data_IF_802917197074
#
_entry.id   IF_802917197074
#
_cell.length_a   1.000
_cell.length_b   1.000
_cell.length_c   1.000
_cell.angle_alpha   90.00
_cell.angle_beta   90.00
_cell.angle_gamma   90.00
#
_symmetry.space_group_name_H-M   'P 1'
#
loop_
_entity.id
_entity.type
_entity.pdbx_description
1 polymer ?
#
# COMPACT_ATOMS: atom_id res chain seq x y z
N UNK A 1 16.09 -0.94 -0.71
CA UNK A 1 15.89 0.52 -1.07
C UNK A 1 16.82 1.09 -1.99
N UNK A 2 18.31 1.00 -2.25
CA UNK A 2 18.99 1.44 -3.11
C UNK A 2 18.45 0.92 -4.68
N UNK A 3 18.18 -0.01 -5.01
CA UNK A 3 17.97 -0.95 -6.14
C UNK A 3 16.03 -0.64 -6.42
N UNK A 4 15.47 -0.47 -5.47
CA UNK A 4 14.12 -0.59 -5.75
C UNK A 4 13.87 1.29 -6.20
N UNK A 5 15.07 2.08 -5.76
CA UNK A 5 14.70 3.56 -6.52
C UNK A 5 15.69 3.70 -7.77
N UNK A 6 15.96 2.98 -7.93
CA UNK A 6 16.72 2.73 -9.16
C UNK A 6 16.25 2.26 -10.40
N UNK A 7 14.86 1.02 -9.99
CA UNK A 7 14.67 0.25 -10.94
C UNK A 7 13.49 1.09 -11.48
N UNK A 8 12.90 2.04 -10.07
CA UNK A 8 11.22 2.57 -10.62
C UNK A 8 11.46 3.49 -11.27
N UNK A 9 12.96 4.38 -10.75
CA UNK A 9 13.04 5.61 -11.19
C UNK A 9 13.43 6.09 -12.56
N UNK A 10 14.45 5.03 -13.08
CA UNK A 10 14.52 4.66 -14.84
C UNK A 10 13.65 4.44 -15.00
N UNK A 11 12.28 3.83 -14.96
CA UNK A 11 11.51 3.04 -15.54
C UNK A 11 10.28 4.42 -15.40
N UNK A 12 9.91 5.20 -14.69
CA UNK A 12 9.24 6.62 -14.15
C UNK A 12 9.30 7.45 -15.82
N UNK A 13 10.95 7.59 -15.68
CA UNK A 13 11.77 8.91 -16.34
C UNK A 13 11.44 9.04 -17.74
N UNK A 14 11.63 7.15 -18.13
CA UNK A 14 11.52 6.82 -19.45
C UNK A 14 10.01 7.10 -19.81
N UNK A 15 9.11 6.91 -19.43
CA UNK A 15 7.94 7.52 -19.65
C UNK A 15 7.16 8.67 -19.35
N UNK A 16 7.72 9.75 -18.83
CA UNK A 16 7.17 10.48 -18.21
C UNK A 16 6.53 11.81 -18.98
N UNK A 17 6.24 12.10 -20.37
CA UNK A 17 5.61 13.01 -20.88
C UNK A 17 4.51 11.94 -21.74
N UNK A 18 4.38 10.44 -21.71
CA UNK A 18 3.13 9.87 -21.70
C UNK A 18 2.36 9.81 -20.84
N UNK A 19 2.81 9.24 -19.53
CA UNK A 19 2.08 9.35 -18.22
C UNK A 19 1.60 10.58 -18.27
N UNK A 20 1.81 12.13 -18.28
CA UNK A 20 1.63 13.22 -18.59
C UNK A 20 0.00 13.72 -19.51
N UNK A 21 0.24 12.90 -20.48
CA UNK A 21 -0.34 12.50 -21.70
C UNK A 21 -1.98 12.20 -20.88
N UNK A 22 -1.47 10.23 -20.57
CA UNK A 22 -2.28 9.54 -20.34
C UNK A 22 -2.98 9.91 -18.94
N UNK A 23 -2.63 10.46 -18.08
CA UNK A 23 -3.45 10.73 -16.36
C UNK A 23 -4.28 12.18 -17.36
N UNK A 24 -4.12 12.67 -17.95
CA UNK A 24 -5.33 13.85 -18.23
C UNK A 24 -6.21 13.32 -19.26
N UNK A 25 -6.07 12.18 -20.07
CA UNK A 25 -7.13 11.51 -20.45
C UNK A 25 -8.10 10.68 -19.37
N UNK A 26 -7.40 9.79 -18.95
CA UNK A 26 -7.51 9.20 -17.52
C UNK A 26 -8.88 9.89 -16.81
N UNK A 27 -8.60 11.26 -16.71
CA UNK A 27 -9.18 12.43 -15.49
C UNK A 27 -10.60 12.32 -16.38
N UNK A 28 -10.77 12.34 -18.03
CA UNK A 28 -12.18 12.31 -18.29
C UNK A 28 -12.85 10.82 -17.96
N UNK A 29 -12.32 10.02 -17.18
CA UNK A 29 -13.07 8.95 -16.94
C UNK A 29 -13.01 8.89 -15.69
N UNK A 30 -12.60 9.69 -14.51
CA UNK A 30 -13.01 9.83 -12.46
C UNK A 30 -14.29 10.39 -12.45
N UNK A 31 -15.36 10.53 -13.68
CA UNK A 31 -16.16 10.69 -13.29
C UNK A 31 -17.33 8.97 -13.36
N UNK A 32 -16.90 8.12 -13.86
CA UNK A 32 -17.85 6.90 -14.17
C UNK A 32 -17.27 6.10 -12.80
N UNK A 33 -18.23 5.56 -11.72
CA UNK A 33 -18.86 4.74 -10.80
C UNK A 33 -18.18 3.30 -10.88
N UNK A 34 -17.29 3.18 -12.85
CA UNK A 34 -17.16 1.45 -13.12
C UNK A 34 -15.86 2.25 -14.10
N UNK A 35 -14.77 0.79 -13.75
CA UNK A 35 -13.47 0.95 -14.95
C UNK A 35 -14.23 1.05 -16.34
N UNK A 36 -13.66 1.80 -17.01
CA UNK A 36 -14.19 1.87 -18.85
C UNK A 36 -13.23 1.97 -19.63
N UNK A 37 -12.11 1.94 -18.88
CA UNK A 37 -10.60 2.32 -19.97
C UNK A 37 -10.13 1.09 -19.69
N UNK A 38 -10.03 0.29 -21.09
CA UNK A 38 -9.50 -1.52 -21.29
C UNK A 38 -7.45 -1.01 -21.66
N UNK A 39 -7.12 -2.32 -21.27
CA UNK A 39 -5.62 -2.26 -21.49
C UNK A 39 -5.36 -1.90 -22.12
N UNK A 40 -5.56 -1.37 -23.69
CA UNK A 40 -4.94 -0.57 -24.84
C UNK A 40 -4.60 0.77 -24.57
N UNK A 41 -5.26 1.46 -23.43
CA UNK A 41 -5.13 2.71 -23.22
C UNK A 41 -3.60 3.32 -22.44
N UNK A 42 -2.99 1.92 -21.70
CA UNK A 42 -1.41 2.23 -21.30
C UNK A 42 -0.43 1.34 -22.22
N UNK A 43 -0.90 0.77 -23.15
CA UNK A 43 0.27 -0.36 -23.53
C UNK A 43 1.88 0.00 -23.89
N UNK A 44 1.79 1.01 -24.21
CA UNK A 44 2.70 1.84 -24.57
C UNK A 44 3.80 2.00 -23.60
N UNK A 45 2.99 1.96 -22.26
CA UNK A 45 3.57 2.26 -21.09
C UNK A 45 4.92 0.39 -20.57
N UNK A 46 5.63 1.61 -19.77
CA UNK A 46 6.71 0.12 -19.16
C UNK A 46 5.97 -0.02 -18.06
N UNK A 47 5.89 -1.51 -17.86
CA UNK A 47 4.98 -2.37 -17.04
C UNK A 47 5.41 -1.27 -15.09
N UNK A 48 6.67 -0.71 -15.02
CA UNK A 48 6.05 -0.04 -14.11
C UNK A 48 5.14 1.52 -13.85
N UNK A 49 5.34 2.01 -15.09
CA UNK A 49 4.49 2.94 -15.15
C UNK A 49 3.03 2.79 -15.39
N UNK A 50 2.73 1.22 -16.28
CA UNK A 50 1.52 0.99 -16.42
C UNK A 50 0.91 0.86 -14.51
N UNK A 51 1.94 0.33 -13.96
CA UNK A 51 1.60 0.18 -12.45
C UNK A 51 1.68 1.09 -11.50
N UNK A 52 2.35 1.87 -11.82
CA UNK A 52 1.96 3.34 -11.34
C UNK A 52 0.48 4.19 -11.51
N UNK A 53 0.69 3.91 -12.97
CA UNK A 53 -0.77 4.91 -13.68
C UNK A 53 -1.86 4.51 -13.35
N UNK A 54 -2.53 2.58 -12.76
CA UNK A 54 -3.39 2.21 -12.21
C UNK A 54 -3.30 2.61 -10.63
N UNK A 55 -2.21 2.77 -10.19
CA UNK A 55 -2.45 3.27 -8.46
C UNK A 55 -2.69 4.45 -8.37
N UNK A 56 -2.40 5.33 -9.42
CA UNK A 56 -2.67 6.56 -8.62
C UNK A 56 -4.16 6.98 -8.96
N UNK A 57 -4.78 6.09 -10.17
CA UNK A 57 -6.44 5.92 -10.73
C UNK A 57 -7.11 5.37 -9.08
N UNK A 58 -6.95 4.43 -8.86
CA UNK A 58 -6.92 3.71 -8.10
C UNK A 58 -7.39 4.56 -6.25
N UNK A 59 -5.99 5.20 -6.08
CA UNK A 59 -5.74 6.13 -5.17
C UNK A 59 -6.88 7.23 -5.40
N UNK A 60 -6.83 8.27 -6.29
CA UNK A 60 -8.12 9.30 -6.35
C UNK A 60 -9.27 8.72 -6.17
N UNK A 61 -9.86 7.70 -6.91
CA UNK A 61 -10.82 7.05 -7.05
C UNK A 61 -11.01 6.51 -5.48
N UNK A 62 -10.69 6.00 -4.65
CA UNK A 62 -10.71 6.03 -3.40
C UNK A 62 -11.31 7.54 -2.97
N UNK A 63 -10.29 7.98 -2.90
CA UNK A 63 -10.31 9.81 -1.69
C UNK A 63 -11.53 10.23 -2.40
N UNK A 64 -11.93 10.13 -3.84
CA UNK A 64 -13.71 10.49 -3.87
C UNK A 64 -14.31 9.99 -3.79
N UNK A 65 -14.48 8.67 -3.11
CA UNK A 65 -15.61 7.83 -3.20
C UNK A 65 -15.62 8.08 -1.35
N UNK A 66 -14.38 8.27 -0.74
CA UNK A 66 -14.46 8.20 0.44
C UNK A 66 -14.91 9.52 1.49
N UNK A 67 -15.64 10.63 0.58
CA UNK A 67 -16.65 11.59 1.54
C UNK A 67 -17.86 10.91 1.23
N UNK A 68 -18.56 10.02 0.87
CA UNK A 68 -19.47 8.97 0.73
C UNK A 68 -19.57 8.14 2.05
N UNK A 69 -18.52 7.50 2.88
CA UNK A 69 -18.25 6.49 3.64
C UNK A 69 -18.64 7.20 5.27
N UNK A 70 -19.89 6.66 5.77
CA UNK A 70 -20.32 6.80 6.99
C UNK A 70 -19.49 6.27 7.93
N UNK A 71 -18.99 5.54 7.81
CA UNK A 71 -18.09 4.86 8.94
C UNK A 71 -16.23 4.81 8.59
N UNK A 72 -15.13 4.44 9.75
CA UNK A 72 -14.08 4.26 9.45
C UNK A 72 -14.30 2.75 8.70
N UNK A 73 -13.20 3.36 7.28
CA UNK A 73 -12.88 2.28 6.91
C UNK A 73 -12.17 1.08 6.75
N UNK A 74 -12.59 -0.26 6.55
CA UNK A 74 -11.67 -1.37 6.24
C UNK A 74 -10.56 -1.25 4.90
N UNK A 75 -9.84 -1.36 4.78
CA UNK A 75 -8.77 -2.15 3.65
C UNK A 75 -8.47 -3.99 3.80
N UNK A 76 -8.67 -4.02 2.54
CA UNK A 76 -7.76 -5.16 2.06
C UNK A 76 -6.68 -4.39 0.40
N UNK A 77 -5.88 -5.49 0.89
CA UNK A 77 -4.62 -5.00 0.03
C UNK A 77 -3.91 -5.76 -0.59
N UNK A 78 -3.77 -5.97 -2.00
CA UNK A 78 -3.54 -7.10 -2.98
C UNK A 78 -1.70 -7.58 -2.98
N UNK A 79 -0.84 -5.93 -2.62
CA UNK A 79 1.04 -5.84 -2.28
C UNK A 79 1.03 -7.25 -1.67
N UNK A 80 1.68 -8.18 -1.90
CA UNK A 80 1.71 -9.64 -1.38
C UNK A 80 3.81 -9.55 -0.76
N UNK A 81 4.10 -9.20 -2.05
CA UNK A 81 5.87 -8.71 -2.17
C UNK A 81 6.03 -7.54 -2.01
N UNK A 82 7.31 -7.87 -0.97
CA UNK A 82 8.48 -6.43 -0.90
C UNK A 82 8.60 -5.54 -2.46
N UNK A 83 8.51 -6.13 -3.69
CA UNK A 83 8.74 -5.46 -4.32
C UNK A 83 7.13 -4.49 -5.05
N UNK A 84 6.09 -5.56 -5.10
CA UNK A 84 5.12 -4.41 -4.71
C UNK A 84 4.43 -3.27 -3.85
N UNK A 85 5.40 -4.19 -2.82
CA UNK A 85 5.10 -3.01 -1.26
C UNK A 85 5.90 -1.98 -1.15
N UNK A 86 7.21 -2.09 -2.34
CA UNK A 86 8.19 -0.78 -2.29
C UNK A 86 7.47 0.54 -2.76
N UNK A 87 6.21 0.34 -3.63
CA UNK A 87 5.37 1.18 -4.78
C UNK A 87 4.36 2.14 -2.99
N UNK A 88 3.94 1.45 -2.20
CA UNK A 88 3.77 2.79 -0.91
C UNK A 88 5.03 3.76 -0.42
N UNK A 89 5.78 2.89 -0.35
CA UNK A 89 7.35 4.16 -0.01
C UNK A 89 7.94 4.89 -1.01
N UNK A 90 7.53 4.61 -2.05
CA UNK A 90 8.19 5.50 -3.13
C UNK A 90 7.52 6.36 -3.90
N UNK A 91 6.28 5.43 -4.20
CA UNK A 91 5.20 6.56 -5.06
C UNK A 91 4.74 7.17 -4.72
N UNK A 92 5.08 8.56 -5.04
CA UNK A 92 4.16 10.24 -4.23
C UNK A 92 3.15 10.14 -3.84
N UNK A 93 2.27 9.72 -4.74
CA UNK A 93 0.72 9.90 -4.70
C UNK A 93 0.13 8.95 -3.49
N UNK A 94 0.93 7.73 -2.98
CA UNK A 94 0.46 6.84 -2.18
C UNK A 94 0.82 7.56 -0.50
N UNK A 95 2.00 8.40 -0.21
CA UNK A 95 2.27 8.93 0.40
C UNK A 95 1.19 10.17 0.54
N UNK A 96 0.82 10.55 -0.14
CA UNK A 96 -0.56 12.03 0.09
C UNK A 96 -1.52 11.31 -0.08
N UNK A 97 -1.78 9.90 -0.86
CA UNK A 97 -2.88 9.38 -0.18
C UNK A 97 -3.47 8.57 1.30
N UNK A 98 -2.08 7.93 1.75
CA UNK A 98 -2.31 7.73 3.22
C UNK A 98 -2.04 8.97 3.99
N UNK A 99 -1.85 10.16 4.13
CA UNK A 99 -1.95 11.18 4.54
C UNK A 99 -3.54 11.94 4.38
N UNK A 100 -3.80 11.92 3.36
CA UNK A 100 -5.30 12.45 3.03
C UNK A 100 -6.25 11.07 3.87
N UNK A 101 -6.35 10.10 3.57
CA UNK A 101 -6.55 9.03 4.42
C UNK A 101 -6.92 9.39 6.45
N UNK A 102 -5.60 9.63 6.68
CA UNK A 102 -5.39 9.55 7.85
C UNK A 102 -6.07 11.35 8.19
N UNK A 103 -6.27 12.15 7.58
CA UNK A 103 -6.77 13.16 8.00
C UNK A 103 -8.44 12.84 7.82
N UNK A 104 -8.89 11.98 6.71
CA UNK A 104 -10.44 11.65 6.85
C UNK A 104 -10.95 10.96 8.32
N UNK A 105 -9.72 10.03 8.77
CA UNK A 105 -10.47 9.16 9.55
C UNK A 105 -9.50 9.15 10.56
N UNK A 106 -9.31 10.02 11.77
CA UNK A 106 -8.54 10.11 12.64
C UNK A 106 -8.80 8.98 13.20
N UNK A 107 -9.86 8.40 14.04
CA UNK A 107 -9.92 7.14 14.57
C UNK A 107 -8.99 6.13 14.44
N UNK A 108 -8.86 6.21 12.62
CA UNK A 108 -7.31 5.19 12.67
C UNK A 108 -8.38 3.98 11.48
N UNK A 109 -8.01 4.29 10.44
CA UNK A 109 -8.45 2.70 9.23
C UNK A 109 -7.55 1.59 9.74
N UNK A 110 -8.11 0.47 8.98
CA UNK A 110 -7.50 -0.71 9.47
C UNK A 110 -7.07 -1.09 7.68
N UNK A 111 -5.80 -1.69 7.63
CA UNK A 111 -5.43 -2.40 6.59
C UNK A 111 -4.54 -3.38 6.50
N UNK A 112 -5.57 -4.52 5.76
CA UNK A 112 -5.30 -5.88 6.02
C UNK A 112 -4.35 -6.36 4.66
N UNK A 113 -3.70 -7.14 4.91
CA UNK A 113 -2.88 -7.67 3.69
C UNK A 113 -2.72 -9.73 4.07
N UNK A 114 -3.14 -9.88 2.83
CA UNK A 114 -2.65 -11.79 2.63
C UNK A 114 -1.34 -11.52 2.07
N UNK A 115 -0.65 -12.26 3.05
CA UNK A 115 1.02 -12.53 3.22
C UNK A 115 1.22 -14.24 3.68
N UNK A 116 0.88 -15.41 2.85
CA UNK A 116 0.80 -16.53 3.10
C UNK A 116 3.00 -17.43 3.33
N UNK A 117 3.31 -18.18 4.62
CA UNK A 117 4.06 -18.22 5.02
C UNK A 117 5.28 -18.82 3.42
N UNK A 118 4.17 -19.36 2.55
CA UNK A 118 5.12 -19.98 1.20
C UNK A 118 6.40 -18.64 0.56
N UNK A 119 5.25 -17.30 0.34
CA UNK A 119 5.28 -15.85 0.15
C UNK A 119 6.80 -15.64 0.62
N UNK A 120 6.57 -15.78 2.32
CA UNK A 120 7.68 -15.13 3.39
C UNK A 120 8.87 -16.04 2.72
N UNK A 121 9.27 -17.59 2.91
CA UNK A 121 9.89 -18.39 2.85
C UNK A 121 10.58 -17.86 1.63
N UNK A 122 9.90 -18.05 0.22
CA UNK A 122 10.63 -17.40 -1.28
C UNK A 122 11.47 -16.27 -0.94
N UNK A 123 10.62 -15.18 -0.34
CA UNK A 123 11.17 -13.85 -0.31
C UNK A 123 12.16 -13.41 -0.25
N UNK A 124 13.47 -12.91 -0.97
CA UNK A 124 15.18 -12.27 -0.70
C UNK A 124 14.33 -11.13 0.52
N UNK A 125 15.92 -11.36 1.30
CA UNK A 125 15.35 -10.40 2.73
C UNK A 125 15.15 -9.23 2.25
N UNK A 126 15.69 -8.29 1.44
CA UNK A 126 15.64 -6.88 0.80
C UNK A 126 13.90 -6.63 0.86
N UNK A 127 13.29 -7.79 0.41
CA UNK A 127 11.96 -7.81 -0.07
C UNK A 127 11.15 -7.75 1.24
N UNK A 128 11.20 -8.69 1.98
CA UNK A 128 10.68 -8.62 3.32
C UNK A 128 11.16 -7.60 4.31
N UNK A 129 12.22 -6.46 4.28
CA UNK A 129 12.42 -5.27 4.92
C UNK A 129 11.94 -4.62 4.27
N UNK A 130 11.33 -4.35 2.93
CA UNK A 130 10.58 -3.58 1.85
C UNK A 130 9.08 -3.65 2.40
N UNK A 131 8.18 -5.04 2.81
CA UNK A 131 7.16 -4.86 3.19
C UNK A 131 7.08 -4.61 4.68
N UNK A 132 7.53 -5.06 5.40
CA UNK A 132 7.87 -4.05 6.94
C UNK A 132 8.19 -2.39 7.21
N UNK A 133 8.77 -1.98 6.11
CA UNK A 133 8.86 -0.73 6.02
C UNK A 133 7.45 0.20 5.35
N UNK A 134 6.98 -0.52 4.24
CA UNK A 134 5.30 -0.05 4.05
C UNK A 134 4.42 -0.09 5.02
N UNK A 135 4.41 -1.60 5.63
CA UNK A 135 3.63 -1.85 7.14
C UNK A 135 4.07 -0.29 8.18
N UNK A 136 5.46 -0.42 8.43
CA UNK A 136 5.50 0.96 9.33
C UNK A 136 5.05 2.34 8.72
N UNK A 137 5.51 2.57 7.59
CA UNK A 137 5.00 3.83 6.95
C UNK A 137 3.03 3.95 7.03
N UNK A 138 2.66 2.96 7.03
CA UNK A 138 0.90 2.72 7.34
C UNK A 138 0.57 3.05 8.96
N UNK A 139 1.50 2.34 9.64
CA UNK A 139 1.00 2.45 11.15
C UNK A 139 1.20 4.00 11.75
N UNK A 140 2.64 4.55 11.13
CA UNK A 140 2.86 6.31 11.56
C UNK A 140 2.11 7.13 11.16
N UNK A 141 1.17 6.50 9.91
CA UNK A 141 -0.18 7.31 9.86
C UNK A 141 -1.31 6.85 10.87
N UNK A 142 -1.52 6.29 11.52
CA UNK A 142 -2.34 5.78 12.48
C UNK A 142 -3.32 4.23 11.20
N UNK A 143 -2.80 4.24 10.64
CA UNK A 143 -3.73 3.24 10.10
C UNK A 143 -2.73 2.11 10.51
N UNK A 144 -3.72 0.78 10.88
CA UNK A 144 -3.78 -0.09 12.08
C UNK A 144 -3.24 -1.32 10.73
N UNK A 145 -2.09 -1.81 10.49
CA UNK A 145 -1.78 -3.24 9.93
C UNK A 145 -2.40 -4.36 10.29
N UNK A 146 -2.73 -5.13 9.22
CA UNK A 146 -2.82 -6.68 9.78
C UNK A 146 -2.60 -7.37 8.81
N UNK A 147 -2.24 -8.63 8.99
CA UNK A 147 -1.33 -9.60 8.03
C UNK A 147 -2.32 -10.98 8.44
N UNK A 148 -3.28 -11.65 7.09
CA UNK A 148 -3.15 -13.39 6.87
C UNK A 148 -2.38 -13.95 6.28
N UNK A 149 -2.12 -15.12 7.33
CA UNK A 149 -1.38 -15.91 6.46
C UNK A 149 -2.39 -17.05 5.53
N UNK A 150 -3.38 -17.20 5.77
CA UNK A 150 -3.94 -17.95 4.93
C UNK A 150 -4.32 -17.81 3.54
N UNK A 151 -3.51 -18.31 2.77
CA UNK A 151 -3.82 -18.43 1.08
C UNK A 151 -4.92 -18.73 0.46
N UNK A 152 -6.21 -19.00 0.97
CA UNK A 152 -7.87 -19.02 0.75
C UNK A 152 -7.90 -17.48 0.12
N UNK A 153 -7.31 -16.81 1.24
CA UNK A 153 -7.68 -14.78 0.40
C UNK A 153 -6.52 -14.50 -0.42
N UNK A 154 -5.53 -15.61 -1.33
CA UNK A 154 -4.26 -14.66 -1.92
C UNK A 154 -5.14 -13.96 -3.55
N UNK A 155 -6.21 -14.80 -3.47
CA UNK A 155 -6.85 -14.09 -4.72
C UNK A 155 -7.87 -12.99 -4.45
N UNK A 156 -8.25 -12.49 -3.37
CA UNK A 156 -9.02 -11.77 -2.62
C UNK A 156 -8.61 -10.54 -3.28
N UNK A 157 -9.58 -9.77 -4.47
CA UNK A 157 -9.57 -8.37 -4.51
C UNK A 157 -8.95 -6.93 -3.56
N UNK A 158 -8.32 -6.16 -4.00
CA UNK A 158 -8.06 -5.31 -3.56
C UNK A 158 -9.75 -4.48 -3.25
N UNK A 159 -9.71 -3.83 -1.75
CA UNK A 159 -11.17 -3.16 -1.73
C UNK A 159 -11.14 -2.54 -0.49
N UNK A 160 -12.34 -1.45 0.07
CA UNK A 160 -12.44 -0.83 0.81
C UNK A 160 -13.66 -1.01 1.37
N UNK A 161 -13.73 -0.97 2.91
CA UNK A 161 -15.26 -1.85 3.04
C UNK A 161 -15.60 -0.74 3.68
N UNK A 162 -16.89 -0.20 3.73
CA UNK A 162 -17.73 1.01 4.48
C UNK A 162 -19.05 -0.62 5.38
N UNK A 163 -18.18 -0.74 6.43
CA UNK A 163 -19.09 -1.89 7.12
C UNK A 163 -20.55 -1.81 7.10
N UNK A 164 -21.42 -2.96 6.78
CA UNK A 164 -22.55 -2.68 6.45
C UNK A 164 -23.29 -2.01 5.59
N UNK A 165 -22.59 -1.04 4.46
CA UNK A 165 -23.07 -0.17 3.97
C UNK A 165 -22.79 -0.71 2.64
N UNK A 166 -21.18 -0.55 2.21
CA UNK A 166 -20.90 -0.44 0.67
C UNK A 166 -19.42 -1.31 0.47
N UNK A 167 -19.17 -1.20 -0.74
CA UNK A 167 -17.55 -1.77 -0.85
C UNK A 167 -17.09 -0.48 -2.18
N UNK A 168 -16.09 -0.12 -1.61
CA UNK A 168 -15.13 0.22 -3.22
C UNK A 168 -13.77 -0.56 -3.57
N UNK A 169 -13.99 -1.67 -4.80
CA UNK A 169 -13.41 -2.29 -5.37
C UNK A 169 -12.45 -1.48 -6.04
N UNK A 170 -11.14 -2.02 -5.42
CA UNK A 170 -9.94 -0.64 -6.24
C UNK A 170 -8.38 -1.72 -6.37
N UNK A 171 -8.90 -2.72 -7.65
CA UNK A 171 -7.65 -3.42 -8.01
C UNK A 171 -6.56 -2.55 -8.88
N UNK A 172 -5.43 -2.79 -9.14
CA UNK A 172 -4.26 -2.27 -10.03
C UNK A 172 -3.22 -3.47 -10.27
N UNK A 173 -3.12 -4.19 -9.40
CA UNK A 173 -2.28 -5.99 -9.74
C UNK A 173 -3.17 -6.94 -10.25
N UNK A 174 -2.42 -7.63 -11.11
CA UNK A 174 -2.93 -8.14 -11.75
C UNK A 174 -4.32 -8.53 -12.07
N UNK A 175 -5.30 -7.33 -12.80
CA UNK A 175 -6.52 -7.33 -13.06
C UNK A 175 -6.92 -7.32 -14.56
N UNK A 176 -7.78 -8.20 -14.82
CA UNK A 176 -7.99 -8.63 -16.45
C UNK A 176 -8.19 -7.23 -16.79
N UNK A 177 -7.73 -5.81 -16.51
CA UNK A 177 -7.65 -4.45 -17.13
C UNK A 177 -6.27 -3.56 -16.27
N UNK A 178 -6.17 -2.02 -16.88
CA UNK A 178 -4.79 -1.67 -16.24
C UNK A 178 -5.10 -1.68 -14.58
N UNK A 179 -6.56 -1.40 -14.64
CA UNK A 179 -7.59 -1.20 -13.18
C UNK A 179 -8.47 -1.63 -13.55
N UNK A 180 -9.41 -1.80 -11.86
CA UNK A 180 -10.42 -2.44 -12.12
C UNK A 180 -11.02 -1.30 -10.70
N UNK A 181 -12.01 -0.34 -11.24
CA UNK A 181 -12.57 0.18 -10.12
C UNK A 181 -14.20 0.06 -9.85
N UNK A 182 -14.58 -0.29 -8.98
CA UNK A 182 -16.24 -0.22 -8.90
C UNK A 182 -16.28 0.69 -7.78
N UNK A 183 -17.92 0.67 -7.40
CA UNK A 183 -18.73 0.75 -6.29
C UNK A 183 -19.41 0.38 -6.00
N UNK A 184 -20.16 -0.79 -4.98
CA UNK A 184 -21.14 -1.13 -4.89
C UNK A 184 -21.71 -1.48 -3.55
N UNK A 185 -23.48 -1.30 -3.57
CA UNK A 185 -23.80 -2.03 -2.20
C UNK A 185 -24.69 -2.97 -2.07
N UNK A 186 -24.45 -3.93 -3.13
CA UNK A 186 -24.96 -5.72 -2.94
C UNK A 186 -24.79 -5.55 -1.57
N UNK A 187 -25.59 -6.14 -1.18
CA UNK A 187 -25.36 -7.33 0.17
C UNK A 187 -24.68 -8.74 0.48
N UNK A 188 -24.88 -9.13 -0.79
CA UNK A 188 -24.40 -10.55 -1.30
C UNK A 188 -22.19 -10.17 -0.96
N UNK A 189 -22.49 -9.01 -1.65
CA UNK A 189 -20.91 -8.82 -1.83
C UNK A 189 -20.07 -7.95 -0.43
N UNK A 190 -21.20 -7.48 0.06
CA UNK A 190 -20.44 -6.17 1.36
C UNK A 190 -20.22 -7.49 2.65
N UNK A 191 -21.18 -8.40 2.24
CA UNK A 191 -21.01 -9.70 3.27
C UNK A 191 -19.70 -10.32 3.06
N UNK A 192 -19.78 -10.71 1.93
CA UNK A 192 -18.29 -11.54 1.85
C UNK A 192 -16.90 -11.02 1.95
N UNK A 193 -17.15 -9.17 1.35
CA UNK A 193 -15.86 -8.76 2.05
C UNK A 193 -16.03 -8.22 3.55
N UNK A 194 -17.26 -8.18 4.39
CA UNK A 194 -16.96 -8.43 5.91
C UNK A 194 -16.45 -9.46 6.11
N UNK A 195 -16.43 -10.81 6.00
CA UNK A 195 -15.87 -12.27 6.27
C UNK A 195 -15.06 -11.85 6.21
N UNK A 196 -14.27 -11.28 4.91
CA UNK A 196 -12.83 -11.32 4.70
C UNK A 196 -11.99 -10.64 5.84
N UNK A 197 -12.59 -9.71 6.25
CA UNK A 197 -12.24 -8.53 6.93
C UNK A 197 -12.34 -8.82 8.43
N UNK A 198 -13.11 -9.22 8.61
CA UNK A 198 -13.46 -10.08 10.13
C UNK A 198 -12.46 -11.58 10.58
N UNK A 199 -12.16 -11.96 9.24
CA UNK A 199 -11.33 -13.23 9.34
C UNK A 199 -9.93 -12.49 9.85
N UNK A 200 -9.18 -11.30 8.93
CA UNK A 200 -8.01 -11.06 9.01
C UNK A 200 -8.17 -9.80 10.64
N UNK A 201 -8.82 -9.69 11.10
CA UNK A 201 -8.91 -9.11 12.51
C UNK A 201 -8.72 -10.06 13.62
N UNK A 202 -9.24 -11.27 13.69
CA UNK A 202 -9.64 -12.41 13.78
C UNK A 202 -8.20 -13.18 14.14
N UNK A 203 -7.68 -13.37 12.97
CA UNK A 203 -6.40 -14.19 12.68
C UNK A 203 -5.33 -13.47 12.48
N UNK A 204 -4.90 -12.29 12.44
CA UNK A 204 -3.90 -11.42 11.88
C UNK A 204 -2.58 -11.90 12.84
N UNK A 205 -1.78 -12.68 11.81
CA UNK A 205 -0.29 -13.51 12.79
C UNK A 205 0.24 -12.17 13.56
N UNK A 206 -0.08 -10.96 13.62
CA UNK A 206 0.73 -9.88 14.17
C UNK A 206 -0.19 -8.73 14.74
N UNK A 207 -1.15 -9.72 15.49
CA UNK A 207 -2.19 -9.27 16.22
C UNK A 207 -1.60 -8.65 17.30
N UNK A 208 -1.31 -7.37 17.91
CA UNK A 208 -1.12 -6.48 18.86
C UNK A 208 -1.55 -5.11 19.21
N UNK A 209 -1.80 -4.82 20.10
CA UNK A 209 -2.73 -3.50 20.93
C UNK A 209 -1.92 -2.15 20.36
N UNK A 210 -0.35 -2.32 20.26
CA UNK A 210 0.40 -1.11 20.13
C UNK A 210 1.25 -1.29 18.57
N UNK A 211 1.32 0.06 17.95
CA UNK A 211 1.91 -0.08 16.85
C UNK A 211 3.30 -1.12 16.69
N UNK A 212 4.00 -0.46 17.65
CA UNK A 212 5.71 -1.05 18.09
C UNK A 212 5.72 -2.72 18.11
N UNK A 213 4.52 -3.27 19.15
CA UNK A 213 4.62 -4.44 18.78
C UNK A 213 4.25 -5.08 17.74
N UNK A 214 2.91 -4.73 17.13
CA UNK A 214 2.45 -5.11 15.95
C UNK A 214 3.94 -4.96 14.78
N UNK A 215 4.45 -4.29 14.53
CA UNK A 215 5.95 -4.04 13.97
C UNK A 215 6.88 -4.68 14.26
N UNK A 216 7.28 -5.62 15.19
CA UNK A 216 8.12 -6.76 15.94
C UNK A 216 7.55 -7.85 15.97
N UNK A 217 6.28 -8.24 16.08
CA UNK A 217 5.44 -9.50 15.49
C UNK A 217 5.82 -9.48 14.12
N UNK A 218 5.51 -8.62 13.19
CA UNK A 218 5.54 -8.59 11.32
C UNK A 218 7.13 -9.05 11.30
N UNK A 219 8.01 -8.42 12.16
CA UNK A 219 9.55 -8.60 11.95
C UNK A 219 10.01 -10.31 11.88
N UNK A 220 9.62 -10.79 13.32
CA UNK A 220 9.42 -12.13 13.59
C UNK A 220 9.13 -12.82 12.47
N UNK A 221 7.81 -12.77 12.47
CA UNK A 221 7.01 -13.42 10.92
C UNK A 221 7.55 -13.19 9.43
N UNK A 222 8.53 -12.02 9.26
CA UNK A 222 9.35 -12.03 8.14
C UNK A 222 10.32 -12.95 7.86
N UNK A 223 11.23 -13.73 9.39
CA UNK A 223 12.17 -13.51 9.89
C UNK A 223 13.36 -12.38 9.44
N UNK A 224 13.17 -11.03 10.35
CA UNK A 224 13.46 -10.14 9.83
C UNK A 224 14.54 -9.17 11.34
N UNK A 225 15.68 -9.65 11.48
CA UNK A 225 16.43 -8.87 13.05
C UNK A 225 16.39 -7.77 13.31
N UNK A 226 14.87 -7.50 14.30
CA UNK A 226 14.40 -6.40 14.66
C UNK A 226 15.45 -5.88 15.48
N UNK A 227 16.24 -5.70 16.09
CA UNK A 227 17.32 -4.99 16.96
C UNK A 227 17.90 -4.23 15.57
N UNK A 228 18.41 -4.97 15.03
CA UNK A 228 19.25 -5.06 13.57
C UNK A 228 18.46 -3.67 12.56
N UNK A 229 17.15 -4.11 12.52
CA UNK A 229 16.28 -3.08 11.54
C UNK A 229 16.29 -1.85 12.13
N UNK A 230 15.47 -1.56 13.42
CA UNK A 230 15.40 -0.30 14.10
C UNK A 230 16.21 0.24 14.13
N UNK A 231 17.74 -0.08 14.31
CA UNK A 231 19.27 0.80 14.45
C UNK A 231 19.28 1.19 13.54
N UNK A 232 19.00 0.50 12.36
CA UNK A 232 19.51 0.81 10.69
C UNK A 232 18.51 2.00 10.59
N UNK A 233 16.67 1.56 10.54
CA UNK A 233 16.21 2.54 10.17
C UNK A 233 16.04 4.40 11.22
N UNK A 234 16.77 4.00 12.49
CA UNK A 234 16.91 5.36 13.07
C UNK A 234 18.10 6.27 12.92
N UNK A 235 19.62 5.42 12.53
CA UNK A 235 20.24 5.80 11.39
C UNK A 235 20.11 6.25 10.29
N UNK A 236 18.97 5.94 9.10
CA UNK A 236 18.34 6.69 8.27
C UNK A 236 17.86 7.30 8.15
N UNK A 237 16.44 7.90 9.12
CA UNK A 237 15.57 8.67 9.57
C UNK A 237 16.12 9.57 10.28
N UNK A 238 17.09 9.76 11.00
CA UNK A 238 18.60 11.04 11.58
C UNK A 238 19.44 11.72 10.48
N UNK A 239 19.87 10.98 9.51
CA UNK A 239 20.35 11.21 8.16
C UNK A 239 19.26 11.76 6.80
N UNK A 240 18.31 11.03 6.84
CA UNK A 240 17.14 11.21 5.99
C UNK A 240 17.88 10.55 3.85
N UNK A 241 17.00 9.94 3.98
CA UNK A 241 17.08 8.72 2.88
C UNK A 241 17.11 9.99 1.40
N UNK A 242 17.36 10.95 1.45
CA UNK A 242 17.02 12.08 0.43
C UNK A 242 18.78 12.25 0.31
N UNK A 243 19.66 12.01 0.87
CA UNK A 243 20.62 12.08 0.91
C UNK A 243 21.72 10.65 0.38
N UNK A 244 20.84 9.77 0.50
CA UNK A 244 21.13 8.39 0.09
C UNK A 244 21.07 7.94 -1.71
N UNK A 245 19.72 7.99 -2.19
CA UNK A 245 19.15 8.31 -3.12
C UNK A 245 18.13 9.29 -3.50
N UNK A 246 18.19 10.38 -4.37
CA UNK A 246 17.52 11.18 -4.84
C UNK A 246 17.04 10.88 -6.22
N UNK A 247 15.65 10.19 -6.04
CA UNK A 247 14.45 10.22 -7.40
C UNK A 247 14.71 11.45 -8.07
N UNK A 248 15.07 10.85 -9.43
CA UNK A 248 14.80 12.15 -10.44
C UNK A 248 13.36 12.52 -11.19
N UNK A 249 12.95 11.44 -11.26
CA UNK A 249 11.04 11.44 -11.63
C UNK A 249 10.53 11.85 -10.71
N UNK A 250 10.26 13.25 -10.80
CA UNK A 250 8.78 13.67 -10.21
C UNK A 250 7.85 12.94 -9.37
N UNK A 251 7.45 11.89 -10.06
CA UNK A 251 6.44 10.39 -9.35
C UNK A 251 7.04 10.05 -8.32
N UNK A 252 7.94 10.26 -8.06
CA UNK A 252 8.81 9.43 -6.57
C UNK A 252 8.75 10.23 -5.81
N UNK A 253 9.24 9.59 -4.29
CA UNK A 253 9.34 10.85 -3.35
C UNK A 253 10.29 9.63 -1.84
N UNK A 254 11.41 10.15 -1.13
CA UNK A 254 11.74 9.42 -0.28
C UNK A 254 10.88 9.56 0.99
N UNK A 255 9.74 10.63 0.65
CA UNK A 255 9.29 11.02 2.29
C UNK A 255 8.11 9.87 2.45
N UNK A 256 7.83 8.59 2.27
CA UNK A 256 7.34 7.77 2.65
C UNK A 256 8.20 6.69 3.62
N UNK A 257 9.76 6.75 2.82
CA UNK A 257 10.83 5.66 3.57
C UNK A 257 11.10 6.52 4.75
N UNK A 258 11.25 7.64 5.05
CA UNK A 258 11.80 8.74 5.47
C UNK A 258 11.23 8.67 6.72
N UNK A 259 9.76 8.97 6.60
CA UNK A 259 8.77 8.69 7.75
C UNK A 259 8.94 7.10 8.44
N UNK A 260 8.63 5.70 7.30
CA UNK A 260 8.88 4.87 7.98
C UNK A 260 9.78 4.28 8.84
N UNK A 261 11.10 5.28 8.90
CA UNK A 261 12.33 4.79 9.25
C UNK A 261 12.64 5.26 10.69
N UNK A 262 11.84 6.57 10.60
CA UNK A 262 11.96 7.42 11.93
C UNK A 262 10.55 7.01 12.64
N UNK A 263 9.58 6.48 12.54
CA UNK A 263 9.00 5.72 12.91
C UNK A 263 9.31 4.61 13.77
N UNK A 264 10.02 3.63 13.05
CA UNK A 264 10.45 2.23 13.35
C UNK A 264 11.86 2.38 14.66
N UNK A 265 12.67 3.62 14.11
CA UNK A 265 13.91 4.18 14.64
C UNK A 265 13.02 4.59 15.69
N UNK A 266 11.95 5.04 16.31
CA UNK A 266 11.73 5.35 17.68
C UNK A 266 10.96 4.20 18.46
N UNK A 267 10.33 2.98 17.75
CA UNK A 267 9.70 2.40 18.30
C UNK A 267 10.45 1.08 19.37
N UNK A 268 12.24 1.12 19.16
CA UNK A 268 13.19 0.44 19.62
C UNK A 268 13.67 1.44 20.92
N UNK A 269 13.38 2.74 20.73
CA UNK A 269 13.43 3.22 21.98
C UNK A 269 12.49 3.43 23.31
N UNK A 270 11.74 3.28 22.95
CA UNK A 270 10.49 3.29 23.64
C UNK A 270 10.41 2.05 24.59
N UNK A 271 11.09 1.00 24.24
CA UNK A 271 11.51 -0.31 25.48
C UNK A 271 12.97 -0.35 26.23
N UNK A 272 13.73 1.01 26.44
CA UNK A 272 14.77 1.34 27.17
C UNK A 272 14.35 1.99 28.47
#
# INVERSE_FOLDING_TARGET
MLWAVSSLDRALLYDDALITGLRRELDAFAPFHRSSAGRDMVAELTPVSQLWMGSDFCARYILRQSDHLNSTPAFWTRERSGEEASTWLLFAHKYDYLRALSNRFPAGATRSFCVPEAVVGDAPRAERILFLLAAALMESFGIRVQVSDDPVYDTVEGFVLDPGQRAIVANWLGADGIWNVDTTDSAPTVREYTDVIEYAHSHSVISSHTPGNRLQALADYLSVEWSWLVSRCAQVGAYGFGGLASPSSRLLSTAGVDRACRFLGQAGSSGR
#
